data_IF_235568232107
#
_entry.id   IF_235568232107
#
_cell.length_a   1.000
_cell.length_b   1.000
_cell.length_c   1.000
_cell.angle_alpha   90.00
_cell.angle_beta   90.00
_cell.angle_gamma   90.00
#
_symmetry.space_group_name_H-M   'P 1'
#
loop_
_entity.id
_entity.type
_entity.pdbx_description
1 polymer ?
#
# COMPACT_ATOMS: atom_id res chain seq x y z
N UNK A 1 18.90 13.32 -8.34
CA UNK A 1 20.42 13.86 -7.29
C UNK A 1 19.59 14.84 -6.54
N UNK A 2 20.32 14.76 -5.19
CA UNK A 2 19.81 15.55 -3.97
C UNK A 2 20.83 16.90 -4.07
N UNK A 3 19.38 17.82 -4.08
CA UNK A 3 20.17 19.35 -4.14
C UNK A 3 21.35 19.29 -2.81
N UNK A 4 21.61 20.09 -3.36
CA UNK A 4 22.73 20.99 -2.48
C UNK A 4 22.46 22.31 -2.28
N UNK A 5 23.01 22.08 -1.13
CA UNK A 5 22.64 23.58 -0.18
C UNK A 5 23.86 24.67 -0.36
N UNK A 6 23.42 25.84 -0.55
CA UNK A 6 24.08 26.94 -0.66
C UNK A 6 24.22 27.61 0.45
N UNK A 7 25.47 28.07 1.01
CA UNK A 7 25.23 28.34 1.89
C UNK A 7 25.89 30.30 2.14
N UNK A 8 25.27 31.04 2.07
CA UNK A 8 25.32 32.27 2.20
C UNK A 8 26.46 32.61 3.08
N UNK A 9 27.23 33.70 2.60
CA UNK A 9 28.07 34.68 3.46
C UNK A 9 28.18 35.73 3.44
N UNK A 10 28.12 36.68 5.06
CA UNK A 10 28.35 37.86 4.77
C UNK A 10 29.35 38.47 4.32
N UNK A 11 30.33 38.23 4.46
CA UNK A 11 31.54 38.80 3.88
C UNK A 11 32.51 37.95 3.36
N UNK A 12 33.04 37.82 1.88
CA UNK A 12 34.05 37.18 1.05
C UNK A 12 35.27 37.95 1.81
N UNK A 13 36.09 36.93 2.14
CA UNK A 13 37.54 37.56 2.62
C UNK A 13 39.04 36.68 1.76
N UNK A 14 40.21 37.52 1.29
CA UNK A 14 41.28 36.32 0.43
C UNK A 14 41.96 35.60 1.62
N UNK A 15 42.75 34.94 0.92
CA UNK A 15 43.58 33.67 1.94
C UNK A 15 44.37 35.01 2.57
N UNK A 16 44.29 35.85 2.72
CA UNK A 16 45.52 37.16 3.38
C UNK A 16 44.30 37.98 4.70
N UNK A 17 43.43 37.34 4.17
CA UNK A 17 42.25 38.26 5.10
C UNK A 17 41.83 39.72 4.93
N UNK A 18 42.06 40.15 3.49
CA UNK A 18 41.54 41.36 2.93
C UNK A 18 40.16 41.14 2.38
N UNK A 19 39.18 42.05 2.37
CA UNK A 19 37.81 41.72 1.73
C UNK A 19 38.00 41.77 0.71
N UNK A 20 37.27 40.46 -0.36
CA UNK A 20 37.08 40.86 -1.41
C UNK A 20 35.77 41.25 -1.93
N UNK A 21 34.76 41.33 -0.92
CA UNK A 21 33.26 41.61 -1.27
C UNK A 21 32.68 41.94 0.04
N UNK A 22 32.08 43.21 -0.04
CA UNK A 22 31.14 43.55 1.42
C UNK A 22 29.64 43.22 1.09
N UNK A 23 29.49 42.76 2.54
CA UNK A 23 28.33 42.17 2.61
C UNK A 23 27.42 43.35 1.98
N UNK A 24 25.63 42.42 1.88
CA UNK A 24 24.97 43.19 1.72
C UNK A 24 24.30 43.52 3.03
N UNK A 25 22.93 44.27 3.06
CA UNK A 25 22.04 44.79 4.28
C UNK A 25 21.24 42.87 4.25
N UNK A 26 21.24 42.05 3.93
CA UNK A 26 20.57 40.66 3.94
C UNK A 26 21.60 39.56 4.34
N UNK A 27 21.27 39.35 5.84
CA UNK A 27 22.15 38.16 6.65
C UNK A 27 22.42 36.91 6.13
N UNK A 28 23.18 36.55 6.06
CA UNK A 28 23.26 35.08 6.63
C UNK A 28 22.85 34.41 7.31
N UNK A 29 22.48 34.50 8.48
CA UNK A 29 21.85 33.78 9.19
C UNK A 29 19.81 33.43 9.12
N UNK A 30 19.42 34.55 8.35
CA UNK A 30 18.40 34.33 7.63
C UNK A 30 18.11 33.43 6.52
N UNK A 31 19.06 34.11 5.68
CA UNK A 31 19.16 33.30 4.45
C UNK A 31 19.62 31.58 4.34
N UNK A 32 20.07 31.43 5.57
CA UNK A 32 20.19 29.73 5.55
C UNK A 32 19.37 29.59 6.32
N UNK A 33 19.30 29.96 7.31
CA UNK A 33 17.45 29.57 7.59
C UNK A 33 16.47 29.20 6.31
N UNK A 34 16.70 29.82 5.69
CA UNK A 34 15.73 30.15 4.41
C UNK A 34 15.80 28.70 3.68
N UNK A 35 16.61 28.75 3.72
CA UNK A 35 17.34 27.66 2.43
C UNK A 35 17.12 26.46 3.11
N UNK A 36 17.62 26.00 4.79
CA UNK A 36 17.50 25.06 5.43
C UNK A 36 15.98 24.44 5.33
N UNK A 37 14.83 25.92 5.45
CA UNK A 37 13.53 25.28 5.25
C UNK A 37 12.57 24.83 4.15
N UNK A 38 13.45 25.84 3.10
CA UNK A 38 12.99 24.91 1.81
C UNK A 38 13.75 23.89 1.06
N UNK A 39 14.62 22.89 1.70
CA UNK A 39 15.95 22.20 1.33
C UNK A 39 14.85 21.32 2.34
N UNK A 40 14.67 21.06 3.51
CA UNK A 40 13.80 20.80 4.43
C UNK A 40 12.15 19.81 4.04
N UNK A 41 11.57 20.98 3.48
CA UNK A 41 10.03 21.12 2.90
C UNK A 41 10.05 20.64 1.29
N UNK A 42 11.00 20.52 0.66
CA UNK A 42 11.67 19.94 -0.87
C UNK A 42 11.63 18.10 -0.59
N UNK A 43 12.34 18.22 0.90
CA UNK A 43 12.43 16.73 0.80
C UNK A 43 11.57 16.15 1.41
N UNK A 44 10.93 16.87 2.62
CA UNK A 44 9.29 16.12 2.95
C UNK A 44 8.54 16.25 1.90
N UNK A 45 8.48 16.91 0.91
CA UNK A 45 7.09 16.53 -0.32
C UNK A 45 7.48 15.73 -0.91
N UNK A 46 9.16 15.40 -1.39
CA UNK A 46 9.17 13.97 -2.14
C UNK A 46 9.10 12.90 -1.16
N UNK A 47 9.29 12.77 -0.16
CA UNK A 47 8.92 11.26 0.92
C UNK A 47 7.31 11.17 0.88
N UNK A 48 7.04 12.15 0.99
CA UNK A 48 5.16 12.14 0.93
C UNK A 48 4.88 11.68 -0.50
N UNK A 49 5.11 12.58 -1.39
CA UNK A 49 5.03 12.03 -2.59
C UNK A 49 5.13 10.22 -3.00
N UNK A 50 6.63 9.79 -2.82
CA UNK A 50 6.83 8.54 -2.37
C UNK A 50 5.59 7.74 -1.89
N UNK A 51 5.64 7.71 -0.60
CA UNK A 51 4.25 7.59 -0.19
C UNK A 51 2.85 7.56 -0.48
N UNK A 52 2.73 8.76 -1.02
CA UNK A 52 1.56 8.30 -1.85
C UNK A 52 1.53 7.82 -3.16
N UNK A 53 2.14 7.37 -3.89
CA UNK A 53 2.59 6.87 -4.62
C UNK A 53 2.09 4.93 -4.65
N UNK A 54 3.09 5.12 -3.38
CA UNK A 54 2.68 3.47 -2.48
C UNK A 54 1.31 3.28 -2.46
N UNK A 55 0.81 4.23 -1.96
CA UNK A 55 -1.09 3.85 -1.11
C UNK A 55 -1.63 4.12 -2.34
N UNK A 56 -1.80 4.94 -3.26
CA UNK A 56 -3.13 4.64 -4.25
C UNK A 56 -2.75 3.61 -5.16
N UNK A 57 -1.69 2.77 -5.37
CA UNK A 57 -1.77 1.66 -5.58
C UNK A 57 -2.60 0.15 -4.67
N UNK A 58 -2.85 0.68 -3.46
CA UNK A 58 -3.75 -0.30 -2.78
C UNK A 58 -5.49 0.07 -3.00
N UNK A 59 -5.56 1.40 -3.80
CA UNK A 59 -7.04 1.79 -3.53
C UNK A 59 -8.05 1.24 -4.24
N UNK A 60 -7.39 0.39 -5.49
CA UNK A 60 -8.42 -0.50 -5.99
C UNK A 60 -8.94 -1.98 -5.34
N UNK A 61 -9.75 -1.78 -5.36
CA UNK A 61 -10.78 -2.65 -4.50
C UNK A 61 -11.03 -4.01 -6.00
N UNK A 62 -10.96 -5.24 -5.82
CA UNK A 62 -11.14 -6.44 -6.17
C UNK A 62 -12.70 -7.36 -5.82
N UNK A 63 -13.42 -6.88 -6.25
CA UNK A 63 -14.83 -7.90 -6.07
C UNK A 63 -15.51 -8.99 -6.41
N UNK A 64 -15.13 -9.99 -5.59
CA UNK A 64 -15.85 -11.71 -6.54
C UNK A 64 -17.19 -11.66 -5.20
N UNK A 65 -18.16 -12.38 -6.42
CA UNK A 65 -19.27 -13.35 -5.87
C UNK A 65 -19.01 -14.52 -5.91
N UNK A 66 -19.73 -15.52 -4.72
CA UNK A 66 -19.49 -17.14 -5.09
C UNK A 66 -20.07 -17.68 -3.80
N UNK A 67 -20.70 -18.61 -4.53
CA UNK A 67 -21.30 -19.97 -3.32
C UNK A 67 -20.24 -20.83 -2.82
N UNK A 68 -19.96 -21.13 -1.36
CA UNK A 68 -19.54 -22.10 -1.08
C UNK A 68 -20.07 -23.32 -0.94
N UNK A 69 -20.44 -24.17 -1.44
CA UNK A 69 -21.12 -25.45 -1.62
C UNK A 69 -20.26 -26.82 -1.04
N UNK A 70 -20.93 -26.99 0.61
CA UNK A 70 -20.70 -28.43 1.14
C UNK A 70 -20.70 -29.70 0.34
N UNK A 71 -19.89 -30.05 -0.52
CA UNK A 71 -20.45 -31.61 -0.70
C UNK A 71 -18.76 -32.60 -0.69
N UNK A 72 -19.45 -33.70 -0.41
CA UNK A 72 -18.67 -34.59 0.12
C UNK A 72 -18.71 -34.93 1.67
N UNK A 73 -18.33 -34.62 2.55
CA UNK A 73 -18.33 -34.13 4.05
C UNK A 73 -19.59 -33.62 4.35
N UNK A 74 -20.09 -34.30 5.81
CA UNK A 74 -21.06 -33.68 6.14
C UNK A 74 -20.56 -33.07 7.33
N UNK A 75 -21.04 -31.84 8.55
CA UNK A 75 -20.90 -31.41 9.35
C UNK A 75 -20.78 -32.58 10.59
N UNK A 76 -19.89 -33.03 11.78
CA UNK A 76 -18.78 -31.43 11.46
C UNK A 76 -17.83 -31.95 10.92
N UNK A 77 -17.46 -32.58 10.08
CA UNK A 77 -16.00 -32.85 9.51
C UNK A 77 -16.14 -32.59 8.20
N UNK A 78 -17.09 -31.53 7.80
CA UNK A 78 -16.86 -30.61 6.44
C UNK A 78 -16.11 -29.92 6.21
N UNK A 79 -15.12 -30.39 5.25
CA UNK A 79 -13.49 -29.47 4.99
C UNK A 79 -13.30 -29.17 3.83
N UNK A 80 -14.83 -28.86 3.01
CA UNK A 80 -14.61 -28.01 1.60
C UNK A 80 -13.84 -26.86 1.25
N UNK A 81 -12.85 -27.22 0.73
CA UNK A 81 -12.08 -26.04 -0.20
C UNK A 81 -12.76 -25.11 -0.95
N UNK A 82 -12.72 -24.21 -1.09
CA UNK A 82 -12.59 -23.11 -2.34
C UNK A 82 -11.91 -22.09 -2.79
N UNK A 83 -10.90 -22.09 -3.72
CA UNK A 83 -10.02 -21.72 -4.29
C UNK A 83 -10.65 -20.23 -4.82
N UNK A 84 -9.81 -19.49 -4.56
CA UNK A 84 -10.50 -18.22 -5.36
C UNK A 84 -8.95 -17.32 -6.13
N UNK A 85 -9.22 -17.20 -7.06
CA UNK A 85 -8.24 -16.76 -7.81
C UNK A 85 -8.97 -15.12 -8.14
N UNK A 86 -7.01 -14.53 -7.99
CA UNK A 86 -7.21 -12.87 -8.41
C UNK A 86 -7.12 -12.85 -10.12
N UNK A 87 -7.95 -11.68 -10.41
CA UNK A 87 -8.07 -11.10 -11.56
C UNK A 87 -7.00 -10.06 -11.99
N UNK A 88 -6.25 -10.08 -10.70
CA UNK A 88 -5.79 -8.90 -11.10
C UNK A 88 -4.68 -9.30 -10.53
N UNK A 89 -2.96 -9.45 -10.96
CA UNK A 89 -1.78 -9.82 -10.57
C UNK A 89 -1.59 -9.07 -8.94
N UNK A 90 -0.91 -9.92 -8.28
CA UNK A 90 -0.42 -9.51 -6.99
C UNK A 90 0.97 -9.19 -6.85
N UNK A 91 1.86 -8.76 -6.10
CA UNK A 91 3.36 -8.68 -6.14
C UNK A 91 3.76 -9.75 -4.75
N UNK A 92 2.66 -9.40 -3.95
CA UNK A 92 2.89 -10.79 -2.70
C UNK A 92 1.63 -11.10 -2.04
N UNK A 93 1.60 -11.38 -0.87
CA UNK A 93 0.53 -12.10 0.03
C UNK A 93 0.11 -10.45 0.74
N UNK A 94 0.56 -9.84 1.18
CA UNK A 94 0.02 -9.26 1.80
C UNK A 94 -1.15 -7.89 1.13
N UNK A 95 -2.12 -8.76 1.12
CA UNK A 95 -2.89 -8.16 0.18
C UNK A 95 -4.21 -8.80 1.50
N UNK A 96 -5.16 -7.71 1.91
CA UNK A 96 -6.38 -7.28 2.75
C UNK A 96 -7.88 -8.44 1.96
N UNK A 97 -8.02 -9.24 2.87
CA UNK A 97 -9.49 -9.82 2.07
C UNK A 97 -10.28 -9.63 3.36
N UNK A 98 -11.56 -8.79 2.71
CA UNK A 98 -12.63 -9.04 3.32
C UNK A 98 -13.59 -9.74 3.42
N UNK A 99 -14.41 -10.68 3.23
CA UNK A 99 -15.48 -11.27 2.96
C UNK A 99 -16.76 -11.23 3.93
N UNK A 100 -18.19 -11.12 2.99
CA UNK A 100 -19.57 -10.74 3.87
C UNK A 100 -20.34 -11.86 3.48
N UNK A 101 -20.97 -12.02 4.21
CA UNK A 101 -22.13 -13.31 4.02
C UNK A 101 -23.15 -12.63 3.08
N UNK A 102 -23.73 -13.22 1.85
CA UNK A 102 -25.12 -12.17 1.44
C UNK A 102 -26.15 -13.66 1.85
N UNK A 103 -26.03 -14.23 1.78
CA UNK A 103 -27.06 -15.86 2.21
C UNK A 103 -26.48 -16.56 2.50
N UNK A 104 -27.14 -17.66 3.22
CA UNK A 104 -26.90 -19.04 3.26
C UNK A 104 -27.90 -20.20 3.76
N UNK A 105 -28.07 -21.52 3.41
CA UNK A 105 -29.26 -22.28 3.49
C UNK A 105 -28.65 -23.41 4.14
N UNK A 106 -30.05 -24.53 4.43
CA UNK A 106 -29.56 -25.80 4.74
C UNK A 106 -28.71 -26.45 5.83
N UNK A 107 -28.61 -25.25 6.77
CA UNK A 107 -27.60 -25.22 8.69
C UNK A 107 -27.70 -24.12 9.02
N UNK A 108 -27.09 -24.36 10.13
CA UNK A 108 -26.28 -23.01 10.55
C UNK A 108 -25.36 -22.69 9.76
N UNK A 109 -25.03 -21.16 9.22
CA UNK A 109 -23.73 -20.38 9.24
C UNK A 109 -22.60 -20.42 10.78
N UNK A 110 -21.72 -20.90 10.01
CA UNK A 110 -20.35 -21.03 11.15
C UNK A 110 -19.35 -19.85 10.55
N UNK A 111 -17.65 -20.42 11.40
CA UNK A 111 -16.89 -19.11 10.87
C UNK A 111 -16.20 -19.33 9.45
N UNK A 112 -16.22 -18.15 8.44
CA UNK A 112 -15.78 -18.04 6.89
C UNK A 112 -14.15 -18.65 7.29
N UNK A 113 -13.49 -18.63 6.98
CA UNK A 113 -11.94 -18.52 6.94
C UNK A 113 -11.25 -18.02 5.78
N UNK A 114 -10.52 -17.60 5.39
CA UNK A 114 -9.06 -17.55 4.88
C UNK A 114 -8.01 -18.36 5.13
N UNK A 115 -7.45 -18.66 4.23
CA UNK A 115 -6.27 -19.68 4.23
C UNK A 115 -5.58 -19.64 3.12
N UNK A 116 -4.38 -20.13 3.21
CA UNK A 116 -3.25 -20.73 1.98
C UNK A 116 -3.42 -19.51 1.05
N UNK A 117 -2.56 -18.53 1.49
CA UNK A 117 -2.99 -17.23 1.04
C UNK A 117 -1.31 -17.66 0.01
N UNK A 118 -1.73 -16.72 -1.48
CA UNK A 118 -0.69 -16.97 -2.59
C UNK A 118 -1.19 -15.70 -3.21
N UNK A 119 0.19 -15.60 -4.05
CA UNK A 119 -0.06 -14.03 -4.75
C UNK A 119 -1.25 -13.53 -5.21
N UNK A 120 -1.43 -14.75 -5.90
CA UNK A 120 -2.93 -14.08 -6.97
C UNK A 120 -3.93 -14.83 -6.62
N UNK A 121 -4.06 -15.71 -5.39
CA UNK A 121 -5.18 -16.54 -5.03
C UNK A 121 -5.02 -17.08 -3.41
N UNK A 122 -6.18 -17.17 -2.72
CA UNK A 122 -6.51 -17.94 -1.22
C UNK A 122 -7.30 -18.52 -1.52
N UNK A 123 -7.74 -19.50 -0.59
CA UNK A 123 -8.90 -20.25 -0.09
C UNK A 123 -9.52 -20.29 0.93
N UNK A 124 -10.88 -20.45 0.27
CA UNK A 124 -12.11 -20.14 1.42
C UNK A 124 -12.42 -21.32 1.89
N UNK A 125 -13.05 -21.41 3.01
CA UNK A 125 -14.02 -22.26 3.76
C UNK A 125 -14.67 -22.12 5.27
N UNK A 126 -16.05 -22.72 4.96
CA UNK A 126 -16.57 -22.68 6.13
C UNK A 126 -17.01 -23.63 7.24
N UNK A 127 -17.02 -23.59 8.58
CA UNK A 127 -16.95 -24.80 9.75
C UNK A 127 -18.54 -25.03 10.16
N UNK A 128 -18.98 -24.14 9.42
CA UNK A 128 -20.78 -24.59 10.25
C UNK A 128 -21.74 -25.41 9.25
N UNK A 129 -22.78 -25.76 9.67
CA UNK A 129 -23.48 -27.03 9.18
C UNK A 129 -24.17 -26.82 7.68
N UNK A 130 -24.30 -25.23 7.08
CA UNK A 130 -25.00 -24.77 6.13
C UNK A 130 -24.79 -25.75 5.22
N UNK A 131 -24.93 -26.06 4.20
CA UNK A 131 -25.02 -26.92 2.81
C UNK A 131 -24.65 -25.79 1.40
N UNK A 132 -24.79 -24.64 2.10
CA UNK A 132 -24.38 -23.75 0.73
C UNK A 132 -24.15 -22.01 1.13
N UNK A 133 -22.88 -21.48 1.45
CA UNK A 133 -22.86 -19.84 1.77
C UNK A 133 -22.73 -19.12 0.71
N UNK A 134 -23.48 -18.21 0.11
CA UNK A 134 -23.18 -17.16 -0.46
C UNK A 134 -22.11 -15.85 0.05
N UNK A 135 -20.97 -15.84 -0.80
CA UNK A 135 -20.12 -14.69 0.52
C UNK A 135 -19.84 -13.70 -1.03
N UNK A 136 -19.64 -12.35 -0.62
CA UNK A 136 -19.41 -11.30 -1.19
C UNK A 136 -17.93 -10.96 -0.67
N UNK A 137 -16.45 -11.18 -1.53
CA UNK A 137 -15.11 -10.91 -1.40
C UNK A 137 -14.53 -9.63 -1.75
N UNK A 138 -14.08 -9.27 -0.88
CA UNK A 138 -13.63 -7.61 -1.04
C UNK A 138 -12.07 -7.85 -0.88
N UNK A 139 -11.16 -7.66 -1.90
CA UNK A 139 -10.04 -7.90 -1.96
C UNK A 139 -8.77 -6.23 -2.19
N UNK A 140 -7.93 -5.75 -1.43
CA UNK A 140 -7.43 -4.86 -1.69
C UNK A 140 -6.05 -4.81 -1.21
N UNK A 141 -5.13 -3.92 -2.01
CA UNK A 141 -3.80 -3.93 -1.65
C UNK A 141 -2.77 -4.60 -2.57
N UNK A 142 -1.56 -4.49 -2.21
CA UNK A 142 -0.87 -5.12 -3.14
C UNK A 142 -0.46 -5.81 -4.12
N UNK A 143 -1.05 -4.84 -5.00
CA UNK A 143 -0.76 -4.39 -6.73
C UNK A 143 0.55 -4.46 -7.07
N UNK A 144 0.80 -4.92 -8.06
CA UNK A 144 2.05 -4.46 -8.95
C UNK A 144 2.52 -2.66 -8.99
N UNK A 145 3.43 -2.44 -9.13
CA UNK A 145 3.57 -1.16 -9.61
C UNK A 145 3.55 -0.89 -11.17
N UNK A 146 2.29 -0.03 -12.00
CA UNK A 146 1.77 0.17 -13.26
C UNK A 146 2.92 0.92 -13.89
N UNK A 147 3.91 0.69 -13.31
CA UNK A 147 5.13 1.05 -14.42
C UNK A 147 4.82 0.00 -15.88
N UNK A 148 4.27 0.91 -17.19
CA UNK A 148 4.34 0.71 -18.15
C UNK A 148 5.48 -0.09 -18.49
N UNK A 149 5.37 -1.22 -18.61
CA UNK A 149 6.80 -2.36 -19.50
C UNK A 149 6.46 -2.17 -20.98
N UNK A 150 7.01 -0.82 -21.23
CA UNK A 150 7.19 -0.49 -23.05
C UNK A 150 8.50 -0.03 -22.75
N UNK A 151 9.65 -1.56 -23.39
CA UNK A 151 10.31 -1.75 -24.01
C UNK A 151 10.09 -1.79 -25.41
#
# INVERSE_FOLDING_TARGET
>A
MAYERTYWVDHVVDQHGEVIQQGTLLDQQHFNNLETGLSDASLAHAIMHFKQVQEDYNITDELHTMTLAQTGLKWPFNNKETTVGLAQLRENTNYSVEVAVLEYSGGRLGDIRVYDRAKNGFKLMHDGSASTVKVAVRVSGGMTDQRVTDI
#
